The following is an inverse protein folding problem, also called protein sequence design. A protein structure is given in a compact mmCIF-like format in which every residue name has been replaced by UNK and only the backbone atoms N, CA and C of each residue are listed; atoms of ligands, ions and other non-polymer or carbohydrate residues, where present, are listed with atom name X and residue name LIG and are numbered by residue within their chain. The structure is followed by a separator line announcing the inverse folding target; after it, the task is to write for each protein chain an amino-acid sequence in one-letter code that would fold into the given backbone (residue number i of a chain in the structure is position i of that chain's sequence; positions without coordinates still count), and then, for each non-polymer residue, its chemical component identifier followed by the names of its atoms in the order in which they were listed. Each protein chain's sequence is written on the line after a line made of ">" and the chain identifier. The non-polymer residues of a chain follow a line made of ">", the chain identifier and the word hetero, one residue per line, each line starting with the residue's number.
data_IF_270211625289
#
_entry.id   IF_270211625289
#
_cell.length_a   1.000
_cell.length_b   1.000
_cell.length_c   1.000
_cell.angle_alpha   90.00
_cell.angle_beta   90.00
_cell.angle_gamma   90.00
#
_symmetry.space_group_name_H-M   'P 1'
#
loop_
_entity.id
_entity.type
_entity.pdbx_description
1 polymer ?
#
# COMPACT_ATOMS: atom_id res chain seq x y z
N UNK A 1 12.58 -50.57 42.38
CA UNK A 1 11.34 -50.36 40.75
C UNK A 1 11.56 -48.98 40.51
N UNK A 2 12.20 -48.54 39.31
CA UNK A 2 12.11 -47.51 38.44
C UNK A 2 10.51 -47.12 37.92
N UNK A 3 9.71 -46.32 38.61
CA UNK A 3 8.74 -45.34 37.55
C UNK A 3 9.05 -44.92 36.77
N UNK A 4 9.05 -45.46 35.56
CA UNK A 4 9.39 -44.86 33.87
C UNK A 4 7.64 -43.84 33.89
N UNK A 5 7.41 -42.62 34.45
CA UNK A 5 6.60 -41.96 34.40
C UNK A 5 6.13 -41.68 32.40
N UNK A 6 5.10 -42.21 31.94
CA UNK A 6 5.14 -42.23 30.58
C UNK A 6 4.33 -40.76 30.23
N UNK A 7 4.94 -39.66 30.01
CA UNK A 7 4.09 -38.27 29.59
C UNK A 7 3.46 -38.49 28.55
N UNK A 8 2.61 -38.38 28.77
CA UNK A 8 1.51 -38.57 27.26
C UNK A 8 1.33 -37.02 26.87
N UNK A 9 1.25 -37.24 25.15
CA UNK A 9 0.87 -35.70 24.70
C UNK A 9 -0.26 -35.08 25.04
N UNK A 10 -0.70 -34.35 25.50
CA UNK A 10 -1.70 -33.59 25.54
C UNK A 10 -2.02 -32.64 24.33
N UNK A 11 -2.81 -33.21 23.42
CA UNK A 11 -3.18 -32.85 22.49
C UNK A 11 -4.46 -32.04 22.69
N UNK A 12 -4.10 -30.40 22.29
CA UNK A 12 -4.74 -29.12 22.76
C UNK A 12 -6.01 -29.04 21.01
N UNK A 13 -5.66 -29.87 20.17
CA UNK A 13 -6.56 -29.79 19.18
C UNK A 13 -6.57 -31.43 18.91
N UNK A 14 -8.11 -31.15 18.48
CA UNK A 14 -8.49 -32.82 17.36
C UNK A 14 -7.93 -33.03 15.60
N UNK A 15 -7.37 -33.62 15.58
CA UNK A 15 -7.75 -34.01 14.18
C UNK A 15 -8.41 -33.40 13.07
N UNK A 16 -9.85 -33.55 13.58
CA UNK A 16 -10.81 -32.80 13.00
C UNK A 16 -10.96 -31.25 12.64
N UNK A 17 -10.49 -30.77 13.72
CA UNK A 17 -10.13 -29.04 14.22
C UNK A 17 -9.16 -28.75 13.02
N UNK A 18 -7.90 -29.27 13.58
CA UNK A 18 -6.69 -29.00 12.51
C UNK A 18 -7.11 -28.79 10.89
N UNK A 19 -7.93 -30.04 10.43
CA UNK A 19 -8.56 -30.37 8.77
C UNK A 19 -9.72 -29.23 8.70
N UNK A 20 -10.44 -28.63 9.55
CA UNK A 20 -11.20 -27.92 9.24
C UNK A 20 -10.03 -26.31 9.20
N UNK A 21 -9.46 -26.06 9.73
CA UNK A 21 -8.55 -24.81 9.40
C UNK A 21 -7.67 -25.36 8.22
N UNK A 22 -7.08 -26.05 7.70
CA UNK A 22 -6.50 -26.72 6.64
C UNK A 22 -7.01 -26.51 5.29
N UNK A 23 -8.63 -26.97 5.43
CA UNK A 23 -9.57 -26.41 4.65
C UNK A 23 -9.48 -25.07 4.30
N UNK A 24 -9.91 -24.33 5.74
CA UNK A 24 -10.25 -22.74 5.52
C UNK A 24 -8.58 -21.88 4.91
N UNK A 25 -7.46 -22.44 5.23
CA UNK A 25 -6.32 -22.04 4.29
C UNK A 25 -6.27 -22.13 3.41
N UNK A 26 -6.41 -23.28 2.59
CA UNK A 26 -6.44 -23.82 1.38
C UNK A 26 -7.56 -22.94 0.23
N UNK A 27 -8.85 -22.42 1.09
CA UNK A 27 -9.72 -21.70 0.81
C UNK A 27 -9.23 -20.58 0.03
N UNK A 28 -8.56 -19.73 1.31
CA UNK A 28 -8.28 -18.84 0.95
C UNK A 28 -7.26 -18.07 -0.21
N UNK A 29 -6.16 -19.79 -0.17
CA UNK A 29 -5.44 -19.26 -0.71
C UNK A 29 -5.80 -19.26 -2.60
N UNK A 30 -6.37 -20.42 -2.58
CA UNK A 30 -7.21 -20.71 -3.65
C UNK A 30 -7.91 -19.65 -4.18
N UNK A 31 -8.90 -18.99 -3.26
CA UNK A 31 -10.14 -17.38 -3.68
C UNK A 31 -9.01 -16.68 -4.28
N UNK A 32 -7.97 -16.00 -3.91
CA UNK A 32 -6.98 -14.76 -3.44
C UNK A 32 -6.27 -15.29 -4.70
N UNK A 33 -5.73 -16.40 -4.89
CA UNK A 33 -4.81 -16.19 -6.53
C UNK A 33 -5.64 -16.71 -7.80
N UNK A 34 -7.04 -16.99 -7.25
CA UNK A 34 -7.90 -16.52 -8.92
C UNK A 34 -7.83 -15.31 -8.79
N UNK A 35 -8.25 -14.77 -7.70
CA UNK A 35 -8.56 -12.95 -8.27
C UNK A 35 -7.01 -12.38 -8.55
N UNK A 36 -6.24 -12.75 -7.75
CA UNK A 36 -4.79 -12.16 -7.92
C UNK A 36 -4.45 -12.76 -9.70
N UNK A 37 -4.96 -13.41 -9.71
CA UNK A 37 -4.34 -14.48 -11.86
C UNK A 37 -5.34 -13.64 -12.88
N UNK A 38 -6.35 -13.44 -12.19
CA UNK A 38 -7.71 -13.39 -12.70
C UNK A 38 -7.99 -11.79 -13.08
N UNK A 39 -7.47 -10.74 -12.52
CA UNK A 39 -7.37 -9.33 -12.34
C UNK A 39 -5.53 -8.64 -12.66
N UNK A 40 -4.82 -9.54 -13.26
CA UNK A 40 -3.74 -9.13 -13.53
C UNK A 40 -3.42 -7.40 -13.83
N UNK A 41 -4.31 -7.89 -15.29
CA UNK A 41 -3.90 -6.29 -15.90
C UNK A 41 -4.70 -4.78 -15.01
N UNK A 42 -5.26 -5.02 -13.94
CA UNK A 42 -5.86 -4.12 -13.65
C UNK A 42 -5.33 -3.06 -12.32
N UNK A 43 -4.15 -4.05 -11.81
CA UNK A 43 -3.26 -2.99 -11.30
C UNK A 43 -1.94 -3.04 -11.75
N UNK A 44 -1.66 -3.78 -12.60
CA UNK A 44 -0.30 -3.49 -13.59
C UNK A 44 -0.07 -2.23 -14.23
N UNK A 45 0.44 -1.29 -14.32
CA UNK A 45 0.61 -0.06 -14.57
C UNK A 45 1.35 -0.59 -16.29
N UNK A 46 0.64 -1.74 -16.77
CA UNK A 46 1.44 -2.22 -18.02
C UNK A 46 0.45 -1.86 -19.05
N UNK A 47 0.29 -1.29 -20.30
CA UNK A 47 -0.83 -1.51 -20.82
C UNK A 47 -0.94 -2.84 -21.30
N UNK A 48 -2.55 -3.53 -21.46
CA UNK A 48 -2.18 -5.27 -21.83
C UNK A 48 -1.56 -5.32 -23.23
N UNK A 49 -1.04 -6.56 -23.63
CA UNK A 49 -0.82 -6.70 -24.67
C UNK A 49 -1.50 -6.53 -26.39
N UNK A 50 -2.50 -6.33 -25.74
CA UNK A 50 -3.47 -5.96 -26.93
C UNK A 50 -3.55 -4.61 -27.30
N UNK A 51 -3.30 -3.73 -26.17
CA UNK A 51 -3.11 -2.02 -26.26
C UNK A 51 -1.70 -2.01 -25.99
N UNK A 52 -0.84 -2.60 -26.10
CA UNK A 52 0.67 -2.39 -26.39
C UNK A 52 0.55 -2.21 -28.12
N UNK A 53 0.53 -0.53 -28.47
CA UNK A 53 1.16 -0.09 -29.57
C UNK A 53 2.33 -0.39 -30.00
N UNK A 54 3.08 0.11 -31.01
CA UNK A 54 4.13 0.19 -31.31
C UNK A 54 5.03 0.78 -29.65
N UNK A 55 6.50 0.13 -29.40
CA UNK A 55 7.15 1.12 -28.24
C UNK A 55 7.62 1.96 -29.10
N UNK A 56 7.30 2.77 -28.86
CA UNK A 56 7.18 4.90 -28.93
C UNK A 56 8.24 4.51 -28.53
N UNK A 57 9.69 5.05 -29.26
CA UNK A 57 11.20 5.38 -29.02
C UNK A 57 10.61 6.31 -27.76
N UNK A 58 11.26 5.83 -27.00
CA UNK A 58 10.80 7.49 -25.54
C UNK A 58 12.04 8.48 -25.99
N UNK A 59 10.87 9.65 -26.81
CA UNK A 59 11.32 10.72 -26.97
C UNK A 59 12.07 11.60 -25.84
N UNK A 60 13.26 11.71 -25.66
CA UNK A 60 13.63 12.53 -24.95
C UNK A 60 13.34 13.63 -24.67
N UNK A 61 13.36 13.53 -22.58
CA UNK A 61 12.46 14.42 -22.10
C UNK A 61 12.32 16.21 -22.67
N UNK A 62 11.37 16.72 -23.21
CA UNK A 62 11.38 17.95 -23.74
C UNK A 62 12.15 18.87 -22.61
N UNK A 63 13.07 19.91 -22.76
CA UNK A 63 13.70 20.40 -22.56
C UNK A 63 12.44 21.57 -21.59
N UNK A 64 12.64 21.55 -20.47
CA UNK A 64 11.49 22.42 -19.13
C UNK A 64 12.35 23.29 -19.44
N UNK A 65 11.33 24.46 -19.73
CA UNK A 65 11.89 26.17 -19.78
C UNK A 65 11.58 26.61 -18.46
N UNK A 66 10.96 26.08 -17.63
CA UNK A 66 10.55 26.91 -16.68
C UNK A 66 11.89 26.90 -15.47
N UNK A 67 11.55 27.98 -14.73
CA UNK A 67 12.21 28.23 -13.50
C UNK A 67 11.93 27.64 -11.99
N UNK A 68 12.99 27.22 -11.40
CA UNK A 68 12.97 27.28 -10.16
C UNK A 68 12.26 27.94 -8.98
N UNK A 69 11.58 27.57 -8.31
CA UNK A 69 10.72 28.22 -7.28
C UNK A 69 10.76 27.59 -5.62
N UNK A 70 11.79 28.25 -5.13
CA UNK A 70 11.99 27.64 -3.75
C UNK A 70 10.95 28.10 -3.12
N UNK A 71 10.04 26.95 -2.44
CA UNK A 71 9.06 27.31 -1.44
C UNK A 71 9.44 26.75 -0.14
N UNK A 72 9.06 27.12 1.13
CA UNK A 72 9.44 26.51 2.51
C UNK A 72 8.39 26.53 2.76
N UNK A 73 7.81 25.45 3.53
CA UNK A 73 6.92 25.55 4.09
C UNK A 73 7.14 24.40 5.30
N UNK A 74 6.14 24.34 6.63
CA UNK A 74 6.12 24.14 7.88
C UNK A 74 5.33 23.18 8.30
N UNK A 75 5.80 21.82 8.43
CA UNK A 75 4.45 20.94 8.77
C UNK A 75 3.76 20.98 10.51
N UNK A 76 2.72 21.18 10.15
CA UNK A 76 2.43 21.62 11.76
C UNK A 76 1.40 20.95 12.18
N UNK A 77 0.98 19.92 13.37
CA UNK A 77 0.03 19.40 13.66
C UNK A 77 -0.67 19.66 15.45
N UNK A 78 -1.67 19.05 15.24
CA UNK A 78 -2.93 19.74 16.35
C UNK A 78 -2.11 18.81 17.17
N UNK A 79 -2.40 19.22 18.72
CA UNK A 79 -2.21 18.92 20.16
C UNK A 79 -2.67 17.60 20.04
N UNK A 80 -3.97 17.63 19.26
CA UNK A 80 -5.39 16.22 19.62
C UNK A 80 -5.00 15.41 18.41
N UNK A 81 -3.76 14.86 18.00
CA UNK A 81 -3.59 14.70 16.38
C UNK A 81 -4.47 14.42 15.46
N UNK A 82 -5.69 15.09 14.97
CA UNK A 82 -6.76 15.12 14.44
C UNK A 82 -6.00 15.99 13.28
N UNK A 83 -5.30 17.00 13.04
CA UNK A 83 -5.50 18.13 11.91
C UNK A 83 -3.90 18.12 11.87
N UNK A 84 -3.94 18.14 10.64
CA UNK A 84 -2.52 18.25 9.86
C UNK A 84 -2.39 19.45 9.20
N UNK A 85 -1.23 20.43 9.12
CA UNK A 85 -1.41 21.50 8.36
C UNK A 85 -0.35 22.15 7.86
N UNK A 86 -0.13 23.06 7.03
CA UNK A 86 0.96 23.97 6.61
C UNK A 86 1.08 25.11 7.29
N UNK A 87 2.37 25.60 7.90
CA UNK A 87 2.52 26.69 8.53
C UNK A 87 1.92 27.30 9.66
N UNK A 88 0.77 27.01 9.93
CA UNK A 88 -0.38 27.33 10.80
C UNK A 88 -1.51 26.23 11.11
N UNK A 89 -2.47 26.39 12.49
CA UNK A 89 -3.29 25.89 12.54
C UNK A 89 -4.29 26.02 11.63
N UNK A 90 -5.30 25.63 11.54
CA UNK A 90 -6.98 26.28 11.40
C UNK A 90 -7.45 27.35 11.89
N UNK A 91 -7.80 28.48 11.48
CA UNK A 91 -7.64 29.60 12.62
C UNK A 91 -6.48 30.59 12.28
N UNK A 92 -5.46 30.46 12.52
CA UNK A 92 -4.25 31.08 12.43
C UNK A 92 -3.72 31.68 11.12
N UNK A 93 -2.90 32.83 11.04
CA UNK A 93 -2.63 34.01 9.72
C UNK A 93 -1.93 32.79 8.89
N UNK A 94 -1.64 32.71 8.10
CA UNK A 94 -0.72 32.34 7.14
C UNK A 94 -0.83 30.38 7.00
N UNK A 95 -2.22 29.58 7.64
CA UNK A 95 -2.67 28.51 7.25
C UNK A 95 -3.23 28.29 5.92
N UNK A 96 -2.58 27.19 5.36
CA UNK A 96 -2.46 26.69 4.17
C UNK A 96 -2.69 27.94 3.46
N UNK A 97 -0.94 27.85 2.75
CA UNK A 97 -0.62 29.56 1.59
C UNK A 97 -0.73 28.88 0.68
N UNK A 98 -1.60 29.69 -0.16
CA UNK A 98 -1.76 29.64 -1.71
C UNK A 98 -0.97 29.70 -2.17
N UNK A 99 0.40 28.72 -3.06
CA UNK A 99 1.46 28.91 -3.82
C UNK A 99 1.07 29.08 -5.04
N UNK A 100 1.26 30.60 -6.10
CA UNK A 100 1.23 31.04 -7.56
C UNK A 100 2.11 30.65 -7.77
N UNK A 101 2.47 29.42 -9.00
CA UNK A 101 3.38 29.64 -9.92
C UNK A 101 3.11 29.45 -11.80
N UNK A 102 3.62 30.36 -12.39
CA UNK A 102 3.25 30.43 -13.45
C UNK A 102 4.18 29.21 -14.20
N UNK A 103 3.38 28.35 -15.50
CA UNK A 103 3.21 27.16 -16.32
C UNK A 103 4.72 27.69 -17.15
N UNK A 104 5.62 26.49 -17.03
CA UNK A 104 7.29 27.20 -17.98
C UNK A 104 7.41 25.64 -18.35
#
# INVERSE_FOLDING_TARGET
>A
MSHTEHIEPIFRTSPERTAKMMAIMLGICVVGGVIFFGMWDYWTSVTPAAGRGPVSEVKAPAAVTGKEIPVSLAFVESSDFRTLAFNALPGEEGHNPEIQANVG
#
